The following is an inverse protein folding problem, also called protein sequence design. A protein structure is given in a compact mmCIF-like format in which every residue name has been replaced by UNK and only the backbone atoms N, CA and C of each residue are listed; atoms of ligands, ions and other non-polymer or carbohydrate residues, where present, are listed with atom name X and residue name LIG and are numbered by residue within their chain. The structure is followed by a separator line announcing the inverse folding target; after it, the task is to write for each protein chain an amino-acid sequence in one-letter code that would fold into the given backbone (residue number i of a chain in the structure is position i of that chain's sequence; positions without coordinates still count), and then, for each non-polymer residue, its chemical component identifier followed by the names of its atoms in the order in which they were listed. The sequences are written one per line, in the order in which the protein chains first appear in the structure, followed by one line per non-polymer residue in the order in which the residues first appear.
data_IF_333426313866
#
_entry.id   IF_333426313866
#
_cell.length_a   1.000
_cell.length_b   1.000
_cell.length_c   1.000
_cell.angle_alpha   90.00
_cell.angle_beta   90.00
_cell.angle_gamma   90.00
#
_symmetry.space_group_name_H-M   'P 1'
#
loop_
_entity.id
_entity.type
_entity.pdbx_description
1 polymer ?
#
# COMPACT_ATOMS: atom_id res chain seq x y z
N UNK A 1 -75.87 -32.04 -26.61
CA UNK A 1 -75.70 -32.10 -24.65
C UNK A 1 -74.07 -32.04 -24.75
N UNK A 2 -73.67 -30.81 -24.09
CA UNK A 2 -72.68 -30.48 -23.85
C UNK A 2 -71.35 -30.66 -24.57
N UNK A 3 -71.12 -29.43 -25.50
CA UNK A 3 -69.69 -28.83 -25.25
C UNK A 3 -69.14 -28.88 -24.14
N UNK A 4 -67.82 -29.05 -23.83
CA UNK A 4 -67.25 -27.98 -22.79
C UNK A 4 -65.53 -27.58 -23.51
N UNK A 5 -66.02 -26.48 -23.88
CA UNK A 5 -65.09 -25.29 -24.54
C UNK A 5 -64.36 -25.09 -22.46
N UNK A 6 -63.06 -25.48 -22.41
CA UNK A 6 -62.39 -24.58 -21.55
C UNK A 6 -62.03 -23.38 -21.34
N UNK A 7 -61.82 -22.10 -21.59
CA UNK A 7 -61.39 -21.24 -21.93
C UNK A 7 -60.28 -20.88 -21.35
N UNK A 8 -59.19 -20.64 -22.28
CA UNK A 8 -57.87 -19.87 -22.53
C UNK A 8 -58.26 -18.49 -21.95
N UNK A 9 -57.72 -18.03 -20.75
CA UNK A 9 -57.55 -16.79 -20.69
C UNK A 9 -56.12 -16.94 -19.88
N UNK A 10 -55.17 -15.97 -20.34
CA UNK A 10 -53.66 -15.55 -20.67
C UNK A 10 -54.74 -14.22 -19.51
N UNK A 11 -53.69 -13.91 -18.18
CA UNK A 11 -52.90 -12.69 -17.68
C UNK A 11 -52.73 -13.05 -16.33
N UNK A 12 -51.47 -12.20 -15.94
CA UNK A 12 -50.75 -12.06 -15.09
C UNK A 12 -49.64 -12.79 -14.12
N UNK A 13 -48.36 -13.04 -15.37
CA UNK A 13 -46.97 -12.90 -14.95
C UNK A 13 -46.93 -11.65 -14.27
N UNK A 14 -47.27 -11.37 -12.95
CA UNK A 14 -47.01 -10.04 -12.34
C UNK A 14 -45.71 -10.70 -11.69
N UNK A 15 -44.61 -9.70 -12.08
CA UNK A 15 -43.70 -9.11 -11.17
C UNK A 15 -43.81 -9.65 -9.74
N UNK A 16 -42.97 -10.92 -9.53
CA UNK A 16 -42.31 -11.35 -8.36
C UNK A 16 -41.14 -11.80 -8.44
N UNK A 17 -39.84 -11.64 -9.30
CA UNK A 17 -38.82 -12.34 -9.29
C UNK A 17 -38.21 -11.02 -8.72
N UNK A 18 -38.13 -9.89 -8.43
CA UNK A 18 -37.18 -8.99 -7.68
C UNK A 18 -36.36 -9.04 -6.80
N UNK A 19 -35.45 -10.24 -6.99
CA UNK A 19 -34.33 -10.60 -6.10
C UNK A 19 -34.31 -8.97 -4.56
N UNK A 20 -34.29 -9.05 -3.92
CA UNK A 20 -33.71 -7.42 -2.84
C UNK A 20 -32.70 -7.32 -3.18
N UNK A 21 -32.23 -6.15 -3.99
CA UNK A 21 -31.02 -5.82 -3.75
C UNK A 21 -30.30 -5.61 -2.37
N UNK A 22 -29.24 -6.05 -2.09
CA UNK A 22 -28.79 -5.95 -0.97
C UNK A 22 -28.48 -4.35 -0.41
N UNK A 23 -28.83 -3.88 0.38
CA UNK A 23 -28.41 -2.76 1.09
C UNK A 23 -27.21 -1.94 0.68
N UNK A 24 -26.39 -2.54 0.87
CA UNK A 24 -24.55 -2.30 0.27
C UNK A 24 -24.55 -1.77 -0.77
N UNK A 25 -24.82 -2.59 -1.47
CA UNK A 25 -25.08 -3.06 -3.70
C UNK A 25 -25.80 -1.86 -4.22
N UNK A 26 -26.85 -0.96 -3.03
CA UNK A 26 -27.60 0.00 -3.47
C UNK A 26 -26.77 1.40 -2.80
N UNK A 27 -25.99 1.37 -2.39
CA UNK A 27 -24.99 1.96 -1.60
C UNK A 27 -23.91 2.48 -2.50
N UNK A 28 -23.21 1.41 -3.09
CA UNK A 28 -22.59 1.12 -3.96
C UNK A 28 -22.93 1.91 -5.37
N UNK A 29 -24.03 1.40 -5.67
CA UNK A 29 -24.61 2.05 -7.11
C UNK A 29 -24.73 3.15 -7.13
N UNK A 30 -25.03 4.13 -5.93
CA UNK A 30 -25.17 5.33 -5.41
C UNK A 30 -23.81 5.64 -5.91
N UNK A 31 -22.90 5.90 -5.27
CA UNK A 31 -21.55 6.50 -5.96
C UNK A 31 -21.94 6.61 -7.00
N UNK A 32 -21.45 5.65 -8.12
CA UNK A 32 -21.58 5.51 -9.65
C UNK A 32 -22.74 6.58 -10.43
N UNK A 33 -23.57 6.70 -9.04
CA UNK A 33 -24.81 7.91 -9.86
C UNK A 33 -24.51 9.44 -9.76
N UNK A 34 -23.59 9.67 -8.80
CA UNK A 34 -22.95 11.11 -8.57
C UNK A 34 -21.90 11.02 -9.63
N UNK A 35 -21.89 11.85 -11.39
CA UNK A 35 -21.46 12.41 -11.94
C UNK A 35 -19.98 13.53 -11.21
N UNK A 36 -19.68 13.86 -10.09
CA UNK A 36 -18.98 14.67 -9.65
C UNK A 36 -17.71 14.10 -9.03
N UNK A 37 -16.76 14.17 -8.90
CA UNK A 37 -15.41 13.50 -8.01
C UNK A 37 -15.52 13.52 -6.51
N UNK A 38 -15.80 14.68 -6.84
CA UNK A 38 -15.67 15.10 -4.54
C UNK A 38 -16.60 14.61 -4.35
N UNK A 39 -18.33 14.46 -4.52
CA UNK A 39 -18.83 13.81 -4.07
C UNK A 39 -18.85 12.14 -3.88
N UNK A 40 -18.12 11.63 -5.12
CA UNK A 40 -17.69 10.18 -5.60
C UNK A 40 -16.94 9.81 -4.25
N UNK A 41 -15.60 10.62 -4.06
CA UNK A 41 -14.72 10.51 -3.25
C UNK A 41 -14.63 10.39 -2.01
N UNK A 42 -15.93 11.66 -1.45
CA UNK A 42 -16.39 11.69 0.12
C UNK A 42 -17.61 10.23 0.10
N UNK A 43 -18.06 9.89 -0.55
CA UNK A 43 -19.07 8.84 -0.96
C UNK A 43 -18.47 7.65 -0.27
N UNK A 44 -16.97 7.08 -1.28
CA UNK A 44 -16.28 6.01 -1.39
C UNK A 44 -15.58 5.95 -0.04
N UNK A 45 -15.27 6.83 0.66
CA UNK A 45 -14.59 7.24 2.67
C UNK A 45 -15.37 6.75 2.99
N UNK A 46 -17.35 7.33 2.70
CA UNK A 46 -17.86 6.89 4.10
C UNK A 46 -18.12 5.95 3.91
N UNK A 47 -18.65 4.84 2.35
CA UNK A 47 -19.15 3.29 1.93
C UNK A 47 -17.79 2.88 3.61
N UNK A 48 -16.23 3.03 2.79
CA UNK A 48 -15.20 1.99 3.79
C UNK A 48 -15.41 2.55 5.07
N UNK A 49 -15.69 3.95 5.59
CA UNK A 49 -15.76 4.14 6.93
C UNK A 49 -17.20 3.28 7.74
N UNK A 50 -18.04 3.04 6.99
CA UNK A 50 -19.49 2.28 7.51
C UNK A 50 -19.06 0.80 7.21
N UNK A 51 -18.18 0.28 6.40
CA UNK A 51 -18.19 -1.14 6.30
C UNK A 51 -16.86 -1.49 6.86
N UNK A 52 -16.22 -0.87 7.70
CA UNK A 52 -14.72 -1.20 8.12
C UNK A 52 -15.12 -1.94 9.14
N UNK A 53 -14.16 -3.36 8.58
CA UNK A 53 -14.57 -4.54 9.65
C UNK A 53 -15.48 -5.72 9.02
N UNK A 54 -16.13 -5.45 8.40
CA UNK A 54 -17.32 -6.28 7.51
C UNK A 54 -16.44 -6.65 5.75
N UNK A 55 -16.55 -8.28 5.99
CA UNK A 55 -15.88 -8.42 4.75
C UNK A 55 -16.60 -8.74 3.78
N UNK A 56 -16.90 -7.34 2.93
CA UNK A 56 -17.36 -7.03 2.15
C UNK A 56 -16.88 -7.69 0.38
N UNK A 57 -17.86 -8.78 0.22
CA UNK A 57 -17.60 -9.22 -1.19
C UNK A 57 -17.98 -8.30 -2.38
N UNK A 58 -16.92 -7.77 -3.05
CA UNK A 58 -17.05 -7.09 -3.89
C UNK A 58 -17.42 -7.58 -5.36
N UNK A 59 -17.72 -8.90 -5.19
CA UNK A 59 -18.06 -9.34 -6.86
C UNK A 59 -19.24 -9.86 -6.29
N UNK A 60 -20.06 -10.23 -5.16
CA UNK A 60 -21.51 -10.18 -4.93
C UNK A 60 -22.37 -8.87 -4.90
N UNK A 61 -21.54 -7.81 -4.53
CA UNK A 61 -22.15 -6.61 -4.48
C UNK A 61 -22.39 -6.27 -6.08
N UNK A 62 -21.56 -6.99 -6.87
CA UNK A 62 -21.64 -6.33 -8.42
C UNK A 62 -22.77 -7.30 -8.97
N UNK A 63 -22.51 -8.38 -8.76
CA UNK A 63 -23.38 -9.68 -9.48
C UNK A 63 -24.61 -9.47 -9.42
N UNK A 64 -24.89 -8.81 -8.62
CA UNK A 64 -26.44 -7.92 -8.01
C UNK A 64 -27.04 -6.73 -9.33
N UNK A 65 -26.29 -6.20 -10.37
CA UNK A 65 -26.60 -5.05 -11.12
C UNK A 65 -26.97 -6.00 -12.42
N UNK A 66 -27.67 -5.00 -12.94
CA UNK A 66 -28.29 -4.85 -14.37
C UNK A 66 -27.17 -4.37 -15.20
N UNK A 67 -27.39 -5.11 -16.60
CA UNK A 67 -26.35 -4.63 -17.83
C UNK A 67 -26.51 -3.21 -18.04
N UNK A 68 -27.18 -2.76 -17.89
CA UNK A 68 -27.20 -1.13 -17.85
C UNK A 68 -26.41 -0.20 -16.63
N UNK A 69 -26.57 -0.41 -15.55
CA UNK A 69 -25.63 -0.03 -14.64
C UNK A 69 -24.59 -0.79 -14.51
N UNK A 70 -24.06 -2.20 -15.08
CA UNK A 70 -22.36 -2.47 -15.34
C UNK A 70 -22.08 -1.44 -16.49
N UNK A 71 -22.51 -0.94 -17.65
CA UNK A 71 -22.27 -0.82 -18.49
C UNK A 71 -21.66 1.09 -18.03
N UNK A 72 -22.79 1.83 -17.18
CA UNK A 72 -22.42 3.08 -16.74
C UNK A 72 -21.62 3.40 -16.24
N UNK A 73 -21.02 2.48 -15.14
CA UNK A 73 -19.94 2.59 -14.18
C UNK A 73 -18.98 1.99 -14.98
N UNK A 74 -18.76 1.17 -15.91
CA UNK A 74 -17.59 0.70 -17.26
C UNK A 74 -16.85 2.16 -17.28
N UNK A 75 -18.11 2.51 -18.05
CA UNK A 75 -17.67 4.07 -18.59
C UNK A 75 -17.87 5.44 -17.73
N UNK A 76 -18.12 5.10 -16.55
CA UNK A 76 -17.05 5.83 -15.59
C UNK A 76 -15.82 5.88 -14.95
N UNK A 77 -15.27 4.51 -15.12
CA UNK A 77 -14.01 4.21 -15.12
C UNK A 77 -13.00 4.54 -16.00
N UNK A 78 -13.58 4.29 -17.12
CA UNK A 78 -13.26 4.65 -18.51
C UNK A 78 -13.08 6.05 -18.71
N UNK A 79 -13.60 7.05 -18.14
CA UNK A 79 -13.80 8.50 -17.87
C UNK A 79 -12.21 9.09 -17.70
N UNK A 80 -11.34 9.82 -19.03
CA UNK A 80 -10.25 10.32 -18.58
C UNK A 80 -9.34 10.95 -17.04
N UNK A 81 -10.81 12.26 -17.11
CA UNK A 81 -10.45 12.98 -15.71
C UNK A 81 -10.74 12.07 -14.28
N UNK A 82 -11.69 11.34 -14.76
CA UNK A 82 -11.53 10.27 -13.32
C UNK A 82 -10.55 9.12 -13.21
N UNK A 83 -9.89 8.87 -14.18
CA UNK A 83 -8.57 8.09 -14.54
C UNK A 83 -7.21 8.89 -14.12
N UNK A 84 -7.14 10.39 -14.62
CA UNK A 84 -6.24 11.34 -13.95
C UNK A 84 -6.70 11.41 -12.48
N UNK A 85 -7.53 11.10 -11.86
CA UNK A 85 -7.64 11.13 -10.58
C UNK A 85 -7.40 10.43 -9.78
N UNK A 86 -7.38 9.18 -10.24
CA UNK A 86 -6.94 8.01 -9.55
C UNK A 86 -5.45 7.72 -9.80
N UNK A 87 -4.56 8.13 -10.77
CA UNK A 87 -3.44 8.42 -11.35
C UNK A 87 -2.65 9.27 -10.45
N UNK A 88 -3.54 10.33 -9.77
CA UNK A 88 -2.90 10.97 -8.60
C UNK A 88 -2.94 10.51 -7.49
N UNK A 89 -4.23 9.80 -6.91
CA UNK A 89 -3.77 9.23 -5.87
C UNK A 89 -2.78 8.09 -6.06
N UNK A 90 -2.18 7.82 -6.93
CA UNK A 90 -1.06 6.66 -7.08
C UNK A 90 -0.13 7.53 -7.32
N UNK A 91 -0.02 8.83 -7.97
CA UNK A 91 1.26 9.60 -7.28
C UNK A 91 1.44 9.90 -6.11
N UNK A 92 0.68 10.31 -4.98
CA UNK A 92 0.54 10.77 -4.08
C UNK A 92 1.23 9.66 -3.47
N UNK A 93 0.67 8.56 -3.45
CA UNK A 93 1.19 7.03 -2.72
C UNK A 93 2.56 6.89 -2.66
N UNK A 94 3.53 7.27 -3.93
CA UNK A 94 4.73 7.00 -3.37
C UNK A 94 5.68 8.33 -3.11
N UNK A 95 4.84 10.09 -2.96
CA UNK A 95 5.00 11.19 -2.96
C UNK A 95 4.02 11.71 -1.93
N UNK A 96 4.48 11.22 -0.81
CA UNK A 96 3.05 11.76 0.35
C UNK A 96 3.35 13.38 0.36
N UNK A 97 4.61 13.62 0.45
CA UNK A 97 5.14 14.72 1.03
C UNK A 97 4.83 15.92 -0.01
N UNK A 98 4.66 15.62 -1.61
CA UNK A 98 3.94 16.41 -2.23
C UNK A 98 2.48 17.08 -2.28
N UNK A 99 2.20 15.93 -1.14
CA UNK A 99 0.22 16.44 -1.10
C UNK A 99 0.20 17.65 -0.49
N UNK A 100 1.47 18.34 0.52
CA UNK A 100 1.58 19.25 1.29
C UNK A 100 2.51 20.51 0.88
N UNK A 101 1.92 21.63 0.97
CA UNK A 101 2.53 22.69 0.74
C UNK A 101 3.67 23.14 2.40
N UNK A 102 3.77 22.60 3.41
CA UNK A 102 4.51 22.63 4.17
C UNK A 102 5.44 21.64 4.87
N UNK A 103 6.57 21.46 5.23
CA UNK A 103 7.20 20.60 5.81
C UNK A 103 6.21 19.45 6.49
N UNK A 104 6.01 18.11 6.49
CA UNK A 104 5.30 17.45 8.05
C UNK A 104 5.87 16.51 8.14
N UNK A 105 5.66 16.56 9.53
CA UNK A 105 6.07 14.92 10.23
C UNK A 105 6.33 13.85 9.41
N UNK A 106 7.17 12.99 9.89
CA UNK A 106 7.72 11.93 8.94
C UNK A 106 6.48 10.78 9.07
N UNK A 107 6.05 10.55 10.54
CA UNK A 107 5.02 9.87 10.87
C UNK A 107 3.61 10.42 10.50
N UNK A 108 3.18 11.08 10.07
CA UNK A 108 1.59 11.80 9.24
C UNK A 108 2.23 11.48 7.98
N UNK A 109 3.74 11.28 7.42
CA UNK A 109 3.58 11.02 5.61
C UNK A 109 3.46 10.02 5.43
N UNK A 110 3.80 9.09 7.05
CA UNK A 110 3.79 7.32 6.58
C UNK A 110 2.10 7.36 7.07
N UNK A 111 1.26 7.71 8.25
CA UNK A 111 -0.39 7.77 8.11
C UNK A 111 -0.98 7.67 6.56
N UNK A 112 -0.86 9.31 6.48
CA UNK A 112 -1.03 9.52 4.52
C UNK A 112 -0.58 8.75 3.54
N UNK A 113 0.32 8.22 3.54
CA UNK A 113 0.75 7.02 2.60
C UNK A 113 0.21 5.76 2.71
N UNK A 114 -0.29 5.70 4.01
CA UNK A 114 -0.92 4.19 4.14
C UNK A 114 -2.47 4.43 3.43
N UNK A 115 -3.04 5.68 4.04
CA UNK A 115 -4.38 6.01 3.44
C UNK A 115 -5.02 5.96 1.99
N UNK A 116 -3.52 6.46 1.50
CA UNK A 116 -3.52 6.71 -0.15
C UNK A 116 -3.15 5.05 -0.56
N UNK A 117 -2.60 4.25 0.21
CA UNK A 117 -2.69 3.14 -0.50
C UNK A 117 -3.57 2.44 0.06
N UNK A 118 -4.41 2.14 0.73
CA UNK A 118 -5.51 1.71 1.14
C UNK A 118 -6.75 2.08 -0.01
N UNK A 119 -6.64 3.63 -0.50
CA UNK A 119 -7.79 4.17 -1.21
C UNK A 119 -7.74 3.67 -2.41
N UNK A 120 -6.31 3.63 -2.85
CA UNK A 120 -5.61 3.22 -4.77
C UNK A 120 -6.39 1.85 -4.77
N UNK A 121 -5.98 0.95 -3.50
CA UNK A 121 -5.88 -0.41 -3.65
C UNK A 121 -7.66 -0.42 -3.80
N UNK A 122 -8.37 -0.08 -2.88
CA UNK A 122 -10.19 -0.38 -2.97
C UNK A 122 -10.35 -0.19 -4.02
N UNK A 123 -9.97 1.11 -5.33
CA UNK A 123 -10.62 1.37 -6.36
C UNK A 123 -9.95 0.66 -7.33
N UNK A 124 -8.49 0.24 -7.46
CA UNK A 124 -8.06 -0.75 -8.71
C UNK A 124 -8.99 -2.04 -7.90
N UNK A 125 -9.41 -2.97 -6.76
CA UNK A 125 -10.00 -3.76 -6.43
C UNK A 125 -11.46 -3.92 -6.83
N UNK A 126 -12.52 -2.97 -6.38
CA UNK A 126 -13.66 -2.85 -7.45
C UNK A 126 -13.80 -2.93 -9.20
N UNK A 127 -12.60 -2.01 -9.53
CA UNK A 127 -12.51 -1.97 -11.11
C UNK A 127 -12.18 -3.26 -11.65
N UNK A 128 -11.57 -4.22 -10.82
CA UNK A 128 -11.11 -5.69 -11.23
C UNK A 128 -12.21 -6.54 -11.44
N UNK A 129 -13.17 -6.36 -10.07
CA UNK A 129 -14.29 -7.09 -10.17
C UNK A 129 -15.31 -6.60 -10.95
N UNK A 130 -15.37 -5.32 -11.39
CA UNK A 130 -16.36 -4.72 -12.04
C UNK A 130 -16.11 -5.48 -13.55
N UNK A 131 -14.71 -5.52 -13.84
CA UNK A 131 -13.86 -5.89 -15.38
C UNK A 131 -14.72 -7.78 -15.29
N UNK A 132 -14.49 -8.42 -14.16
CA UNK A 132 -14.77 -9.49 -14.07
C UNK A 132 -16.62 -10.01 -14.45
N UNK A 133 -17.04 -9.09 -13.47
CA UNK A 133 -18.54 -9.45 -13.74
C UNK A 133 -18.72 -8.89 -14.62
N UNK A 134 -18.97 -7.74 -15.72
CA UNK A 134 -18.75 -7.29 -16.89
C UNK A 134 -18.73 -8.89 -18.10
N UNK A 135 -17.63 -9.01 -18.20
CA UNK A 135 -16.83 -10.20 -19.06
C UNK A 135 -17.74 -11.27 -18.53
N UNK A 136 -18.70 -11.75 -17.46
CA UNK A 136 -19.88 -13.05 -17.44
C UNK A 136 -20.78 -12.06 -18.00
N UNK A 137 -20.92 -11.00 -18.14
CA UNK A 137 -22.36 -10.45 -18.79
C UNK A 137 -22.32 -9.94 -20.31
N UNK A 138 -21.19 -10.27 -20.96
CA UNK A 138 -20.63 -10.38 -22.38
C UNK A 138 -20.73 -8.97 -22.78
N UNK A 139 -20.06 -8.08 -21.75
CA UNK A 139 -19.39 -6.80 -21.59
C UNK A 139 -17.90 -6.83 -21.89
N UNK A 140 -17.73 -5.66 -22.55
CA UNK A 140 -16.41 -5.38 -22.99
C UNK A 140 -15.89 -4.31 -22.39
N UNK A 141 -14.85 -4.37 -20.86
CA UNK A 141 -13.75 -3.38 -20.49
C UNK A 141 -13.40 -2.47 -21.58
N UNK A 142 -13.23 -1.06 -21.21
CA UNK A 142 -12.69 0.02 -22.08
C UNK A 142 -11.17 -0.29 -22.17
N UNK A 143 -10.56 0.89 -22.45
CA UNK A 143 -9.01 0.60 -22.53
C UNK A 143 -8.95 1.05 -21.00
N UNK A 144 -7.90 0.16 -20.43
CA UNK A 144 -7.78 0.78 -18.90
C UNK A 144 -6.94 1.79 -18.66
N UNK A 145 -6.48 3.09 -18.05
CA UNK A 145 -5.95 4.27 -17.94
C UNK A 145 -5.18 4.32 -16.64
N UNK A 146 -5.24 3.14 -15.79
CA UNK A 146 -5.17 3.34 -14.23
C UNK A 146 -3.81 2.49 -14.46
N UNK A 147 -2.64 3.49 -13.37
CA UNK A 147 -1.40 3.28 -12.84
C UNK A 147 -1.38 2.24 -11.98
N UNK A 148 -1.00 0.99 -12.29
CA UNK A 148 -0.87 -0.22 -11.34
C UNK A 148 0.46 -0.11 -10.77
N UNK A 149 0.19 -0.97 -9.44
CA UNK A 149 0.97 -1.58 -8.20
C UNK A 149 2.92 -1.16 -8.48
N UNK A 150 3.15 -0.53 -9.78
CA UNK A 150 4.65 -0.01 -9.87
C UNK A 150 4.62 1.27 -9.87
N UNK A 151 5.55 1.79 -9.35
CA UNK A 151 5.62 3.26 -9.39
C UNK A 151 6.22 3.19 -10.64
N UNK A 152 6.32 4.61 -11.08
CA UNK A 152 6.32 4.51 -12.72
C UNK A 152 7.76 4.91 -13.29
N UNK A 153 7.98 4.45 -14.52
CA UNK A 153 9.78 4.85 -14.54
C UNK A 153 10.62 6.04 -14.61
N UNK A 154 11.21 5.82 -14.35
CA UNK A 154 11.94 7.68 -14.52
C UNK A 154 11.75 8.18 -15.82
N UNK A 155 11.24 9.39 -15.68
CA UNK A 155 10.97 10.00 -17.06
C UNK A 155 9.63 10.32 -17.04
N UNK A 156 8.31 9.26 -16.38
CA UNK A 156 7.51 9.81 -16.65
C UNK A 156 6.95 10.53 -15.52
N UNK A 157 6.15 11.97 -16.12
CA UNK A 157 5.64 12.58 -15.31
C UNK A 157 3.95 12.65 -15.05
N UNK A 158 3.57 12.31 -14.16
CA UNK A 158 1.99 12.21 -13.78
C UNK A 158 1.47 14.33 -13.49
N UNK A 159 0.79 14.38 -14.43
CA UNK A 159 0.29 15.94 -14.96
C UNK A 159 -0.64 15.68 -13.19
N UNK A 160 -0.42 16.93 -11.95
CA UNK A 160 -0.91 17.01 -11.02
C UNK A 160 -1.75 18.40 -11.28
N UNK A 161 -3.12 18.07 -11.16
CA UNK A 161 -4.14 19.09 -10.67
C UNK A 161 -4.50 19.54 -9.35
N UNK A 162 -4.27 20.61 -8.88
CA UNK A 162 -4.13 21.29 -7.37
C UNK A 162 -6.00 20.58 -7.11
N UNK A 163 -6.60 20.80 -7.88
CA UNK A 163 -7.95 20.46 -7.78
C UNK A 163 -8.40 18.94 -6.88
N UNK A 164 -7.57 17.74 -8.15
CA UNK A 164 -7.55 16.55 -7.51
C UNK A 164 -6.73 16.49 -5.82
N UNK A 165 -5.52 17.63 -5.94
CA UNK A 165 -4.66 17.51 -4.85
C UNK A 165 -5.60 17.70 -3.47
N UNK A 166 -6.69 18.80 -3.70
CA UNK A 166 -7.95 19.56 -2.59
C UNK A 166 -8.47 18.04 -2.19
N UNK A 167 -9.27 17.31 -3.39
CA UNK A 167 -9.75 16.42 -3.07
C UNK A 167 -9.13 15.12 -2.44
N UNK A 168 -7.84 14.63 -2.82
CA UNK A 168 -7.24 13.59 -1.69
C UNK A 168 -6.55 14.38 -0.53
N UNK A 169 -6.63 15.27 -0.70
CA UNK A 169 -6.58 15.83 0.74
C UNK A 169 -7.37 15.43 2.00
N UNK A 170 -8.60 15.90 1.36
CA UNK A 170 -9.47 16.25 2.10
C UNK A 170 -10.13 14.33 2.41
N UNK A 171 -9.77 13.55 1.25
CA UNK A 171 -10.33 12.04 1.38
C UNK A 171 -9.73 11.71 2.54
N UNK A 172 -8.16 11.79 2.41
CA UNK A 172 -7.51 11.39 3.07
C UNK A 172 -7.73 11.69 5.04
N UNK A 173 -8.11 12.86 5.04
CA UNK A 173 -8.11 13.41 6.08
C UNK A 173 -9.58 12.62 6.67
N UNK A 174 -10.75 12.18 5.88
CA UNK A 174 -11.90 11.69 6.66
C UNK A 174 -11.54 10.47 6.87
N UNK A 175 -10.82 9.64 5.82
CA UNK A 175 -10.48 8.31 5.93
C UNK A 175 -10.45 7.63 7.25
N UNK A 176 -11.04 6.86 7.95
CA UNK A 176 -10.94 6.29 9.39
C UNK A 176 -9.83 5.10 8.98
N UNK A 177 -8.52 5.01 9.69
CA UNK A 177 -7.75 3.96 9.51
C UNK A 177 -8.08 3.21 11.05
N UNK A 178 -9.08 2.66 10.75
CA UNK A 178 -8.97 1.60 12.19
C UNK A 178 -7.51 0.84 12.04
N UNK A 179 -6.87 1.09 13.19
CA UNK A 179 -5.41 0.07 13.13
C UNK A 179 -6.00 -1.75 13.27
N UNK A 180 -7.35 -1.45 13.36
CA UNK A 180 -8.39 -2.70 13.06
C UNK A 180 -8.11 -3.19 11.31
N UNK A 181 -7.73 -2.46 10.82
CA UNK A 181 -7.48 -3.64 9.05
C UNK A 181 -6.14 -4.06 8.93
N UNK A 182 -5.54 -3.82 10.62
CA UNK A 182 -4.45 -4.07 10.88
C UNK A 182 -4.51 -5.27 12.06
N UNK A 183 -5.87 -5.10 13.05
CA UNK A 183 -6.64 -6.01 13.68
C UNK A 183 -7.61 -7.47 13.62
N UNK A 184 -7.98 -7.02 12.16
CA UNK A 184 -8.01 -8.81 11.73
C UNK A 184 -6.42 -9.20 12.52
N UNK A 185 -6.49 -10.36 13.65
CA UNK A 185 -5.50 -10.73 13.28
C UNK A 185 -5.24 -11.57 11.50
N UNK A 186 -4.63 -10.81 11.45
CA UNK A 186 -3.89 -11.25 9.69
C UNK A 186 -3.83 -12.95 9.95
N UNK A 187 -4.90 -13.78 9.41
CA UNK A 187 -4.17 -15.06 9.50
C UNK A 187 -2.86 -14.52 8.88
N UNK A 188 -1.38 -14.87 10.03
CA UNK A 188 -0.31 -14.01 9.59
C UNK A 188 0.21 -13.81 7.98
N UNK A 189 -0.28 -14.55 7.46
CA UNK A 189 -0.52 -14.17 5.99
C UNK A 189 -0.26 -12.80 5.23
N UNK A 190 -0.60 -11.64 5.50
CA UNK A 190 -0.78 -10.55 4.55
C UNK A 190 0.96 -9.54 4.70
N UNK A 191 1.65 -9.66 6.05
CA UNK A 191 3.01 -8.64 6.12
C UNK A 191 4.33 -9.59 5.21
N UNK A 192 3.96 -10.44 5.54
CA UNK A 192 4.76 -11.52 4.63
C UNK A 192 4.40 -11.14 3.38
N UNK A 193 3.21 -11.69 2.92
CA UNK A 193 2.82 -11.90 1.67
C UNK A 193 3.58 -10.21 0.78
N UNK A 194 3.77 -9.33 1.69
CA UNK A 194 3.93 -7.96 0.98
C UNK A 194 5.58 -7.66 1.02
N UNK A 195 6.14 -8.50 1.80
CA UNK A 195 7.28 -9.02 1.12
C UNK A 195 7.60 -9.57 0.02
N UNK A 196 7.09 -10.48 -0.57
CA UNK A 196 6.81 -11.40 -1.90
C UNK A 196 6.59 -10.32 -2.96
N UNK A 197 5.91 -9.79 -2.35
CA UNK A 197 4.90 -8.22 -3.44
C UNK A 197 6.18 -7.77 -4.23
N UNK A 198 7.08 -7.32 -3.13
CA UNK A 198 8.88 -6.74 -3.82
C UNK A 198 9.22 -7.47 -4.64
N UNK A 199 8.85 -8.19 -5.05
CA UNK A 199 9.83 -9.54 -6.44
C UNK A 199 8.31 -10.02 -7.33
N UNK A 200 6.96 -9.27 -7.28
CA UNK A 200 6.24 -9.99 -8.77
C UNK A 200 6.62 -9.07 -9.12
N UNK A 201 6.65 -10.33 -10.66
CA UNK A 201 7.55 -9.62 -11.89
C UNK A 201 8.53 -9.37 -12.40
N UNK A 202 8.81 -7.90 -11.18
CA UNK A 202 9.99 -7.23 -11.26
C UNK A 202 10.92 -6.95 -10.05
N UNK A 203 11.85 -6.90 -9.26
CA UNK A 203 12.47 -6.55 -8.35
C UNK A 203 12.28 -5.19 -8.07
N UNK A 204 11.55 -5.00 -6.79
CA UNK A 204 11.17 -3.46 -6.61
C UNK A 204 11.32 -2.92 -5.16
N UNK A 205 12.55 -2.03 -5.17
CA UNK A 205 13.42 -2.11 -3.75
C UNK A 205 12.76 -1.17 -2.86
N UNK A 206 12.01 -0.07 -3.58
CA UNK A 206 11.09 0.63 -2.36
C UNK A 206 10.00 -0.12 -1.78
N UNK A 207 9.38 -1.02 -2.47
CA UNK A 207 8.03 -1.81 -1.77
C UNK A 207 9.10 -3.01 -1.01
N UNK A 208 9.76 -3.37 -1.08
CA UNK A 208 10.64 -3.93 -0.15
C UNK A 208 10.81 -3.41 1.22
N UNK A 209 11.88 -2.41 1.07
CA UNK A 209 12.25 -1.23 2.42
C UNK A 209 10.84 -1.40 2.75
N UNK A 210 9.70 -0.35 2.35
CA UNK A 210 8.40 -0.46 3.09
C UNK A 210 7.83 -1.31 3.77
N UNK A 211 7.75 -2.57 3.49
CA UNK A 211 7.36 -3.86 3.90
C UNK A 211 7.74 -4.10 5.23
N UNK A 212 9.45 -3.47 4.86
CA UNK A 212 10.14 -4.10 6.05
C UNK A 212 10.12 -2.99 7.13
N UNK A 213 9.98 -1.91 6.90
CA UNK A 213 10.05 -1.01 7.75
C UNK A 213 8.61 -1.09 8.88
N UNK A 214 7.76 -1.51 7.68
CA UNK A 214 6.76 -1.21 8.37
C UNK A 214 5.94 -2.64 9.46
N UNK A 215 7.10 -3.55 9.15
CA UNK A 215 7.04 -4.44 9.48
C UNK A 215 8.08 -4.75 10.93
N UNK A 216 8.85 -3.39 10.97
CA UNK A 216 9.39 -2.91 12.38
C UNK A 216 8.83 -2.13 13.18
N UNK A 217 7.69 -1.15 12.33
CA UNK A 217 6.68 -0.59 13.56
C UNK A 217 5.79 -1.19 13.77
N UNK A 218 5.55 -2.39 13.10
CA UNK A 218 3.83 -3.20 13.49
C UNK A 218 4.17 -3.87 15.05
N UNK A 219 5.54 -4.82 14.96
CA UNK A 219 6.21 -5.54 16.00
C UNK A 219 6.78 -4.73 16.74
N UNK A 220 7.08 -3.95 17.23
CA UNK A 220 7.96 -2.74 18.07
C UNK A 220 6.87 -2.02 18.46
N UNK A 221 5.89 -2.15 19.14
CA UNK A 221 4.74 -0.80 19.43
C UNK A 221 5.38 -0.09 21.05
N UNK A 222 6.39 -0.02 21.98
CA UNK A 222 7.01 0.68 22.68
C UNK A 222 8.06 1.20 22.38
N UNK A 223 8.23 1.88 23.30
CA UNK A 223 9.37 3.22 23.39
C UNK A 223 10.64 2.15 24.07
N UNK A 224 11.32 1.42 22.55
CA UNK A 224 12.21 0.66 23.29
C UNK A 224 13.57 1.00 23.06
N UNK A 225 14.87 1.18 23.97
CA UNK A 225 16.24 1.38 23.70
C UNK A 225 16.61 1.03 22.39
N UNK A 226 17.13 2.23 21.97
CA UNK A 226 17.70 1.88 20.43
C UNK A 226 18.62 0.68 20.37
N UNK A 227 19.27 0.16 21.06
CA UNK A 227 20.84 -0.86 20.85
C UNK A 227 19.38 -2.19 21.53
N UNK A 228 18.37 -2.07 21.96
CA UNK A 228 17.65 -3.64 21.81
C UNK A 228 16.64 -3.48 20.50
N UNK A 229 16.37 -2.75 20.46
CA UNK A 229 15.39 -2.80 18.84
C UNK A 229 15.25 -3.65 17.79
N UNK A 230 16.91 -4.01 17.41
CA UNK A 230 16.94 -4.47 16.32
C UNK A 230 17.21 -6.19 16.91
N UNK A 231 16.98 -6.55 18.05
CA UNK A 231 17.63 -7.91 18.20
C UNK A 231 15.85 -8.15 18.64
N UNK A 232 14.87 -7.42 19.80
CA UNK A 232 13.42 -7.74 19.48
C UNK A 232 12.85 -7.87 18.33
N UNK A 233 13.58 -6.89 16.89
CA UNK A 233 12.93 -7.53 15.84
C UNK A 233 13.06 -8.56 15.06
N UNK A 234 14.05 -9.08 15.10
CA UNK A 234 14.61 -10.26 14.55
C UNK A 234 14.00 -11.15 15.17
N UNK A 235 14.06 -11.31 16.60
CA UNK A 235 12.95 -12.29 17.66
C UNK A 235 11.97 -12.58 17.11
N UNK A 236 11.01 -11.36 16.93
CA UNK A 236 9.88 -11.30 16.37
C UNK A 236 9.37 -11.68 15.33
N UNK A 237 10.07 -11.51 14.12
CA UNK A 237 10.47 -11.81 12.73
C UNK A 237 10.84 -13.30 12.91
N UNK A 238 11.91 -14.14 13.17
CA UNK A 238 11.53 -15.38 13.71
C UNK A 238 10.36 -16.17 14.11
N UNK A 239 9.55 -15.66 14.93
CA UNK A 239 8.10 -15.92 15.37
C UNK A 239 7.08 -15.88 14.12
N UNK A 240 7.61 -14.79 13.64
CA UNK A 240 6.52 -14.72 12.51
C UNK A 240 6.71 -15.73 11.18
N UNK A 241 8.09 -16.19 10.81
CA UNK A 241 8.59 -17.17 10.17
C UNK A 241 8.04 -18.55 10.59
N UNK A 242 8.07 -18.48 11.94
CA UNK A 242 7.85 -20.07 12.40
C UNK A 242 5.94 -20.20 12.17
N UNK A 243 5.20 -19.49 12.00
CA UNK A 243 3.87 -20.05 11.56
C UNK A 243 3.93 -20.16 10.17
N UNK A 244 5.08 -20.60 9.49
CA UNK A 244 4.78 -20.51 8.14
C UNK A 244 5.00 -22.26 7.94
N UNK A 245 4.64 -22.36 6.47
CA UNK A 245 5.31 -23.54 5.89
C UNK A 245 6.65 -23.76 5.31
N UNK A 246 7.33 -24.62 5.31
CA UNK A 246 8.47 -24.59 5.19
C UNK A 246 8.72 -24.02 3.74
N UNK A 247 8.04 -24.73 3.20
CA UNK A 247 7.51 -24.03 1.34
C UNK A 247 7.79 -22.51 1.24
N UNK A 248 6.81 -22.25 1.75
CA UNK A 248 7.01 -20.78 2.20
C UNK A 248 8.12 -19.88 2.69
N UNK A 249 9.28 -20.39 3.40
CA UNK A 249 10.19 -19.48 3.70
C UNK A 249 11.70 -20.24 3.16
N UNK A 250 11.42 -21.42 2.39
CA UNK A 250 12.37 -22.00 1.23
C UNK A 250 11.80 -20.58 -0.01
N UNK A 251 10.65 -20.98 -0.35
CA UNK A 251 10.27 -18.74 -1.37
C UNK A 251 10.66 -18.07 -1.50
N UNK A 252 10.60 -17.62 -0.22
CA UNK A 252 11.11 -16.06 0.41
C UNK A 252 12.77 -16.10 0.50
N UNK A 253 13.21 -17.16 1.13
CA UNK A 253 14.98 -17.74 1.11
C UNK A 253 15.32 -17.49 -0.40
N UNK A 254 14.74 -17.81 -1.28
CA UNK A 254 14.87 -17.78 -2.83
C UNK A 254 14.88 -16.10 -3.30
N UNK A 255 13.90 -15.87 -2.93
CA UNK A 255 13.92 -13.91 -3.34
C UNK A 255 15.00 -13.10 -2.87
N UNK A 256 14.88 -13.70 -1.22
CA UNK A 256 15.69 -12.56 -0.41
C UNK A 256 17.86 -13.07 -0.82
N UNK A 257 17.91 -14.36 -1.65
CA UNK A 257 19.01 -14.88 -1.83
C UNK A 257 19.24 -14.34 -3.64
N UNK A 258 18.63 -13.66 -4.02
CA UNK A 258 18.32 -13.70 -5.40
C UNK A 258 19.63 -12.27 -5.70
N UNK A 259 20.11 -12.12 -7.02
CA UNK A 259 21.28 -11.14 -7.42
C UNK A 259 20.33 -9.37 -7.32
N UNK A 260 18.70 -9.47 -7.27
CA UNK A 260 18.41 -7.98 -6.84
C UNK A 260 18.36 -7.70 -5.65
N UNK A 261 17.74 -7.99 -4.51
CA UNK A 261 17.96 -8.12 -3.11
C UNK A 261 19.50 -8.34 -2.63
N UNK A 262 20.50 -8.81 -3.51
CA UNK A 262 21.97 -8.55 -3.20
C UNK A 262 22.48 -7.00 -3.77
N UNK A 263 22.18 -7.00 -4.64
CA UNK A 263 22.72 -5.67 -5.07
C UNK A 263 21.81 -4.20 -4.16
N UNK A 264 20.68 -4.19 -3.78
CA UNK A 264 19.85 -3.36 -2.87
C UNK A 264 21.08 -3.63 -1.56
N UNK A 265 21.04 -5.06 -0.87
CA UNK A 265 22.00 -5.06 0.00
C UNK A 265 23.38 -4.42 0.22
N UNK A 266 24.15 -4.85 -1.11
CA UNK A 266 25.37 -3.92 -1.29
C UNK A 266 25.68 -2.89 -1.05
N UNK A 267 24.76 -1.84 -2.29
CA UNK A 267 24.10 -0.54 -1.73
C UNK A 267 24.18 0.40 -0.54
N UNK A 268 23.29 -0.20 0.05
CA UNK A 268 22.96 0.32 1.48
C UNK A 268 24.61 -0.20 2.23
N UNK A 269 25.37 -1.19 2.20
CA UNK A 269 26.38 -1.66 2.77
C UNK A 269 27.54 -0.51 2.99
N UNK A 270 27.71 0.02 1.26
CA UNK A 270 28.69 0.31 0.50
C UNK A 270 28.62 1.63 1.36
N UNK A 271 27.21 2.13 1.25
CA UNK A 271 26.68 3.98 2.09
C UNK A 271 27.18 3.94 3.27
N UNK A 272 26.81 2.88 4.20
CA UNK A 272 26.99 2.81 5.63
C UNK A 272 28.32 2.30 5.89
N UNK A 273 29.32 2.09 5.48
CA UNK A 273 30.93 1.62 4.83
C UNK A 273 31.10 3.08 4.88
N UNK A 274 30.68 4.55 4.74
CA UNK A 274 31.26 5.76 4.59
C UNK A 274 32.61 5.47 3.51
N UNK A 275 31.91 4.48 2.67
CA UNK A 275 32.40 4.56 1.03
C UNK A 275 31.77 6.22 -0.13
N UNK A 276 32.59 6.77 -0.30
CA UNK A 276 32.47 7.97 -1.54
C UNK A 276 31.87 6.97 -2.39
N UNK A 277 30.81 7.31 -2.73
CA UNK A 277 29.88 7.50 -3.90
C UNK A 277 29.81 8.16 -4.96
N UNK A 278 30.10 8.09 -6.45
CA UNK A 278 30.04 8.89 -7.29
C UNK A 278 28.16 9.77 -7.59
N UNK A 279 27.29 8.82 -7.68
CA UNK A 279 25.93 9.43 -7.68
C UNK A 279 25.38 9.81 -6.47
N UNK A 280 25.70 9.44 -5.16
CA UNK A 280 25.27 10.51 -4.07
C UNK A 280 25.81 11.48 -3.45
N UNK A 281 25.34 12.54 -2.94
CA UNK A 281 25.78 13.51 -2.36
C UNK A 281 26.15 13.48 -0.93
N UNK A 282 27.05 13.79 -0.35
CA UNK A 282 27.77 13.71 0.94
C UNK A 282 27.03 14.10 1.79
N UNK A 283 26.18 12.89 2.71
CA UNK A 283 24.86 12.37 3.55
C UNK A 283 25.40 13.44 4.54
N UNK A 284 24.95 13.93 5.48
CA UNK A 284 25.08 14.41 6.83
C UNK A 284 25.11 13.39 7.85
N UNK A 285 25.29 13.14 8.90
CA UNK A 285 25.05 12.70 10.42
C UNK A 285 23.67 11.95 10.43
N UNK A 286 22.45 12.39 9.78
CA UNK A 286 21.52 12.01 10.35
C UNK A 286 20.65 11.20 9.11
N UNK A 287 20.84 11.65 8.41
CA UNK A 287 21.07 11.06 6.51
C UNK A 287 21.54 9.46 6.48
N UNK A 288 23.02 9.52 7.09
CA UNK A 288 23.81 8.18 7.26
C UNK A 288 23.03 7.62 8.45
N UNK A 289 22.78 7.87 9.49
CA UNK A 289 21.84 7.13 10.66
C UNK A 289 20.74 6.38 10.27
N UNK A 290 20.33 6.91 9.06
CA UNK A 290 18.72 6.68 8.34
C UNK A 290 19.07 5.41 7.80
N UNK A 291 20.15 6.12 6.97
CA UNK A 291 20.35 4.37 6.16
C UNK A 291 20.88 3.04 6.54
N UNK A 292 21.64 3.46 7.94
CA UNK A 292 22.06 2.53 8.02
C UNK A 292 20.76 1.84 9.62
N UNK A 293 19.87 2.55 9.68
CA UNK A 293 18.73 1.64 10.53
C UNK A 293 17.74 0.95 9.41
N UNK A 294 17.58 1.37 8.57
CA UNK A 294 17.12 0.51 7.01
C UNK A 294 17.78 -0.60 6.87
N UNK A 295 18.86 -0.25 6.89
CA UNK A 295 19.82 -1.86 6.65
C UNK A 295 20.20 -2.50 7.30
N UNK A 296 19.90 -1.82 8.65
CA UNK A 296 19.87 -3.06 10.02
C UNK A 296 18.40 -3.94 9.89
N UNK A 297 17.22 -3.00 9.58
CA UNK A 297 15.99 -3.61 9.88
C UNK A 297 15.84 -4.94 8.57
N UNK A 298 16.55 -4.25 6.74
CA UNK A 298 16.69 -5.33 6.35
C UNK A 298 17.43 -6.21 6.76
N UNK A 299 18.27 -6.72 7.26
CA UNK A 299 19.20 -7.13 7.73
C UNK A 299 18.39 -8.57 8.73
N UNK A 300 17.52 -7.65 9.87
CA UNK A 300 17.16 -8.60 10.74
C UNK A 300 15.98 -9.43 9.89
N UNK A 301 15.12 -8.79 9.06
CA UNK A 301 14.36 -9.64 8.27
C UNK A 301 14.78 -10.60 7.33
N UNK A 302 16.38 -10.54 7.07
CA UNK A 302 17.07 -11.63 6.25
C UNK A 302 17.65 -12.54 6.84
N UNK A 303 17.94 -12.27 8.07
CA UNK A 303 18.49 -13.32 9.05
C UNK A 303 17.76 -13.57 9.92
N UNK A 304 16.42 -13.54 10.05
CA UNK A 304 15.39 -14.07 11.12
C UNK A 304 15.30 -15.45 10.41
N UNK A 305 14.85 -15.39 9.13
CA UNK A 305 14.87 -16.09 7.88
C UNK A 305 15.43 -17.39 8.04
N UNK A 306 17.23 -17.15 7.64
CA UNK A 306 17.83 -18.35 8.29
C UNK A 306 17.97 -18.90 9.21
N UNK A 307 17.54 -18.09 10.77
CA UNK A 307 17.58 -18.92 11.89
C UNK A 307 16.43 -19.75 11.92
N UNK A 308 15.27 -19.41 11.40
CA UNK A 308 13.88 -20.13 11.16
C UNK A 308 14.01 -20.87 10.29
N UNK A 309 14.45 -21.19 9.07
CA UNK A 309 15.17 -22.18 8.40
C UNK A 309 16.08 -23.39 9.02
N UNK A 310 17.22 -22.53 9.97
CA UNK A 310 17.73 -23.74 10.75
C UNK A 310 17.41 -24.46 11.91
N UNK A 311 16.08 -23.64 12.34
CA UNK A 311 15.28 -24.71 13.56
C UNK A 311 14.68 -25.61 12.68
N UNK A 312 14.15 -25.31 11.58
CA UNK A 312 13.61 -26.41 10.82
C UNK A 312 14.67 -27.47 10.13
N UNK A 313 15.96 -27.61 10.67
CA UNK A 313 16.74 -28.64 10.23
C UNK A 313 17.09 -28.17 9.13
N UNK A 314 16.92 -26.87 8.24
CA UNK A 314 17.38 -26.70 6.95
C UNK A 314 18.76 -25.64 6.95
N UNK A 315 19.94 -25.88 6.16
CA UNK A 315 21.17 -25.14 6.42
C UNK A 315 21.11 -24.48 5.05
N UNK A 316 20.73 -22.93 5.04
CA UNK A 316 20.35 -21.97 3.91
C UNK A 316 22.19 -21.52 4.48
N UNK A 317 22.87 -20.91 2.88
CA UNK A 317 23.61 -19.93 3.31
C UNK A 317 23.98 -18.94 3.66
N UNK A 318 24.57 -17.77 4.00
CA UNK A 318 24.46 -16.46 4.03
C UNK A 318 24.05 -15.54 3.37
N UNK A 319 23.27 -14.38 3.19
CA UNK A 319 23.54 -13.37 2.29
C UNK A 319 24.39 -12.79 2.06
N UNK A 320 24.81 -12.67 0.77
CA UNK A 320 26.26 -12.51 0.84
C UNK A 320 25.81 -10.44 0.51
N UNK A 321 26.45 -9.90 0.78
CA UNK A 321 26.07 -8.69 0.29
C UNK A 321 27.58 -7.34 0.64
N UNK A 322 28.53 -7.96 1.31
CA UNK A 322 29.95 -7.59 1.28
C UNK A 322 30.30 -8.29 -0.20
N UNK A 323 30.85 -7.71 -1.26
CA UNK A 323 31.59 -7.93 -2.45
C UNK A 323 33.03 -7.95 -2.79
N UNK A 324 33.80 -8.98 -3.10
CA UNK A 324 34.90 -8.36 -3.38
C UNK A 324 35.35 -7.86 -5.16
N UNK A 325 34.04 -7.43 -5.55
CA UNK A 325 34.48 -6.58 -6.68
C UNK A 325 33.59 -5.53 -6.25
N UNK A 326 34.30 -4.28 -6.44
CA UNK A 326 34.37 -3.04 -6.64
C UNK A 326 33.07 -2.40 -7.53
N UNK A 327 33.12 -3.40 -8.39
CA UNK A 327 32.22 -3.04 -9.66
C UNK A 327 30.90 -2.87 -9.94
N UNK A 328 29.93 -3.17 -8.71
CA UNK A 328 28.99 -3.41 -9.14
C UNK A 328 27.60 -1.85 -8.97
N UNK A 329 27.64 -1.57 -9.94
CA UNK A 329 26.83 -0.52 -10.29
C UNK A 329 25.64 -0.53 -9.50
N UNK A 330 24.73 0.41 -8.79
CA UNK A 330 23.68 0.29 -8.31
C UNK A 330 23.22 0.64 -9.22
N UNK A 331 22.07 0.00 -10.14
CA UNK A 331 20.77 -0.02 -10.91
C UNK A 331 19.98 0.95 -10.43
N UNK A 332 19.55 2.06 -11.14
CA UNK A 332 18.51 2.93 -11.10
C UNK A 332 17.52 3.21 -9.74
N UNK A 333 16.97 1.96 -9.85
CA UNK A 333 15.90 1.61 -8.47
C UNK A 333 16.54 1.61 -7.34
N UNK A 334 18.44 0.95 -7.19
CA UNK A 334 18.69 1.23 -6.20
C UNK A 334 18.56 2.42 -5.60
N UNK A 335 19.74 3.35 -6.51
CA UNK A 335 19.78 4.28 -6.26
C UNK A 335 18.78 5.74 -5.57
N UNK A 336 17.39 5.77 -6.38
CA UNK A 336 16.42 5.95 -6.19
C UNK A 336 15.43 5.41 -4.86
N UNK A 337 16.01 4.41 -4.20
CA UNK A 337 15.45 3.80 -2.71
C UNK A 337 16.36 4.06 -1.99
N UNK A 338 17.75 4.18 -2.21
CA UNK A 338 18.64 5.22 -1.01
C UNK A 338 17.79 6.58 -1.09
N UNK A 339 18.06 7.53 -2.09
CA UNK A 339 17.60 9.02 -1.88
C UNK A 339 16.09 8.89 -1.24
N UNK A 340 14.94 8.12 -1.48
CA UNK A 340 13.61 7.96 -0.71
C UNK A 340 13.87 7.51 0.40
N UNK A 341 14.83 6.73 0.78
CA UNK A 341 14.89 6.31 2.36
C UNK A 341 15.76 7.47 2.86
N UNK A 342 16.32 8.23 2.78
CA UNK A 342 16.75 9.59 3.25
C UNK A 342 15.36 10.62 3.26
N UNK A 343 14.55 10.51 2.07
CA UNK A 343 13.48 11.53 2.50
C UNK A 343 12.72 11.13 3.46
N UNK A 344 12.01 9.78 3.30
CA UNK A 344 11.35 9.47 4.31
C UNK A 344 11.23 8.91 5.33
N UNK A 345 12.27 8.25 5.92
CA UNK A 345 12.69 8.03 7.01
C UNK A 345 13.57 8.80 7.66
N UNK A 346 14.22 9.93 7.46
CA UNK A 346 15.11 10.72 8.23
C UNK A 346 13.78 11.17 9.25
N UNK A 347 14.91 10.59 10.65
CA UNK A 347 14.04 11.32 11.44
C UNK A 347 14.36 13.09 11.87
N UNK A 348 13.50 13.48 11.78
CA UNK A 348 13.20 15.12 11.68
C UNK A 348 13.53 15.00 13.47
N UNK A 349 14.37 15.90 13.82
CA UNK A 349 14.24 15.78 15.54
C UNK A 349 13.07 16.39 16.14
N UNK A 350 12.21 15.79 16.50
CA UNK A 350 10.83 16.05 17.34
C UNK A 350 11.50 17.38 18.18
N UNK A 351 11.16 18.41 17.70
CA UNK A 351 10.95 19.71 18.89
C UNK A 351 9.74 18.74 20.04
N UNK A 352 10.89 18.78 21.15
CA UNK A 352 9.96 17.99 22.56
C UNK A 352 9.19 19.32 22.41
N UNK A 353 7.37 19.45 23.01
CA UNK A 353 5.95 19.82 23.17
C UNK A 353 7.15 20.72 23.79
N UNK A 354 7.99 20.52 25.39
CA UNK A 354 8.96 21.37 26.45
C UNK A 354 9.56 22.82 25.97
N UNK A 355 10.34 22.69 24.46
CA UNK A 355 10.67 23.69 23.82
C UNK A 355 9.99 24.44 23.50
N UNK A 356 8.80 24.33 22.68
CA UNK A 356 7.51 25.13 22.63
C UNK A 356 7.26 25.71 23.69
N UNK A 357 7.02 25.29 24.99
CA UNK A 357 6.08 25.53 26.05
C UNK A 357 7.30 26.61 26.56
N UNK A 358 8.80 26.00 26.46
CA UNK A 358 9.95 26.99 27.00
C UNK A 358 9.72 28.36 26.33
N UNK A 359 9.50 28.28 25.04
CA UNK A 359 9.47 29.91 23.95
C UNK A 359 8.58 30.06 24.36
N UNK A 360 7.27 29.57 24.65
CA UNK A 360 6.24 30.63 25.12
C UNK A 360 6.23 31.70 26.40
N UNK A 361 7.05 30.48 26.97
CA UNK A 361 7.31 31.31 29.25
C UNK A 361 8.39 32.36 28.84
N UNK A 362 9.69 31.93 28.16
CA UNK A 362 10.58 33.03 27.44
C UNK A 362 9.88 34.36 27.00
N UNK A 363 9.01 34.41 26.26
CA UNK A 363 8.33 35.57 25.65
C UNK A 363 7.12 35.62 27.13
N UNK A 364 6.37 35.23 27.55
CA UNK A 364 5.91 35.92 28.58
C UNK A 364 6.42 36.17 29.79
N UNK A 365 7.58 35.95 29.83
CA UNK A 365 8.24 36.46 31.30
C UNK A 365 9.56 36.93 30.91
N UNK A 366 9.49 38.01 29.56
CA UNK A 366 10.04 38.99 29.07
C UNK A 366 9.24 40.37 29.58
N UNK A 367 8.74 40.37 30.48
CA UNK A 367 8.78 42.43 30.97
C UNK A 367 9.46 42.32 31.84
#
# INVERSE_FOLDING_TARGET
MNHKSAPFSNWFVAEQDRKQIHPQSQEMHQLFSRRQFDLWMEGLVDFLNKNDGVQITWAALLDEWNVEQLQAVLDYFSNPEFAALVNAIFFYKFHPDKLFTEVIHPEKLISVQMRLGLLHHYIELIQQQLYRVALKNDLTPAVDYFLHNEEPPQGILIEINEEHRQLILAAVKKLRVNVSLSQEKPEDSDWLHDLKRAYKFSFNPNRLIDAVMMLQQSLLSEVIEQEQRSVIFREKMVILYHQRSSAECLDLYGYFANEDTRCLMYTFYKIVQASTIDWLPILNTEERITVLNVFDALCCVLEALRIELKNRHLLAAPYRYDLADPNIDAGERNRDAVFRVIRVYQQIPVIPDNVIEELFQSIECSD
#
